data_IF_881728302727
#
_entry.id   IF_881728302727
#
_cell.length_a   1.000
_cell.length_b   1.000
_cell.length_c   1.000
_cell.angle_alpha   90.00
_cell.angle_beta   90.00
_cell.angle_gamma   90.00
#
_symmetry.space_group_name_H-M   'P 1'
#
loop_
_entity.id
_entity.type
_entity.pdbx_description
1 polymer ?
#
# COMPACT_ATOMS: atom_id res chain seq x y z
N UNK A 1 -8.62 13.26 16.08
CA UNK A 1 -8.75 12.53 17.39
C UNK A 1 -7.23 12.79 17.84
N UNK A 2 -7.23 13.70 19.23
CA UNK A 2 -6.07 12.84 19.95
C UNK A 2 -5.83 12.71 21.07
N UNK A 3 -5.34 11.76 21.83
CA UNK A 3 -5.05 11.30 23.31
C UNK A 3 -3.66 11.89 23.67
N UNK A 4 -3.17 12.49 24.77
CA UNK A 4 -2.10 12.08 25.60
C UNK A 4 -1.61 11.88 27.01
N UNK A 5 -1.07 11.39 27.32
CA UNK A 5 -1.27 10.89 28.99
C UNK A 5 0.24 10.31 29.30
N UNK A 6 0.87 10.00 30.85
CA UNK A 6 1.79 9.59 31.02
C UNK A 6 2.87 8.51 30.28
N UNK A 7 1.58 7.37 29.88
CA UNK A 7 2.11 6.44 29.07
C UNK A 7 2.20 6.40 27.42
N UNK A 8 2.21 7.79 26.94
CA UNK A 8 2.07 8.22 25.29
C UNK A 8 1.22 9.14 24.75
N UNK A 9 1.38 9.18 23.56
CA UNK A 9 0.17 10.08 22.89
C UNK A 9 0.05 8.96 21.57
N UNK A 10 -1.59 9.35 21.30
CA UNK A 10 -2.49 8.59 20.02
C UNK A 10 -2.77 9.39 19.78
N UNK A 11 -2.68 9.76 18.29
CA UNK A 11 -3.35 10.52 17.21
C UNK A 11 -3.84 9.29 16.15
N UNK A 12 -5.18 9.53 16.40
CA UNK A 12 -6.27 9.12 15.00
C UNK A 12 -6.81 10.34 14.05
N UNK A 13 -6.35 9.71 12.79
CA UNK A 13 -7.20 10.89 11.05
C UNK A 13 -8.95 9.89 11.12
N UNK A 14 -9.63 10.05 10.96
CA UNK A 14 -10.50 9.62 10.67
C UNK A 14 -11.62 10.45 9.85
N UNK A 15 -12.65 9.52 8.96
CA UNK A 15 -13.61 10.67 8.03
C UNK A 15 -14.79 10.50 8.88
N UNK A 16 -15.64 11.34 8.48
CA UNK A 16 -16.66 11.61 8.97
C UNK A 16 -17.59 10.55 9.48
N UNK A 17 -17.34 9.35 8.11
CA UNK A 17 -17.99 8.13 8.34
C UNK A 17 -17.72 7.15 9.33
N UNK A 18 -16.21 7.67 10.24
CA UNK A 18 -15.95 6.92 11.08
C UNK A 18 -14.79 6.49 10.66
N UNK A 19 -14.38 5.84 9.21
CA UNK A 19 -13.35 5.41 8.31
C UNK A 19 -11.75 5.55 8.75
N UNK A 20 -11.07 5.06 9.12
CA UNK A 20 -9.66 5.44 10.31
C UNK A 20 -8.98 5.99 9.04
N UNK A 21 -8.49 6.64 8.69
CA UNK A 21 -7.18 7.13 7.56
C UNK A 21 -5.87 6.80 8.23
N UNK A 22 -5.28 6.84 9.44
CA UNK A 22 -4.14 6.81 10.03
C UNK A 22 -4.53 7.30 11.42
N UNK A 23 -3.32 6.46 11.43
CA UNK A 23 -3.22 6.26 13.24
C UNK A 23 -1.41 6.04 13.91
N UNK A 24 -1.69 7.04 14.78
CA UNK A 24 0.00 6.92 15.72
C UNK A 24 -0.22 6.63 16.54
N UNK A 25 0.48 5.19 17.38
CA UNK A 25 0.97 5.60 18.62
C UNK A 25 2.44 5.47 19.26
N UNK A 26 2.23 6.60 19.56
CA UNK A 26 4.05 6.92 20.53
C UNK A 26 4.06 6.92 21.76
N UNK A 27 4.87 5.94 22.38
CA UNK A 27 4.77 5.67 24.04
C UNK A 27 5.97 6.47 24.54
N UNK A 28 5.87 6.85 25.53
CA UNK A 28 6.98 7.95 26.06
C UNK A 28 7.51 6.49 26.54
N UNK A 29 9.13 6.69 26.08
CA UNK A 29 10.61 5.47 26.52
C UNK A 29 10.53 6.50 27.69
N UNK A 30 10.59 5.26 29.12
CA UNK A 30 11.13 5.92 30.48
C UNK A 30 12.63 5.53 30.39
N UNK A 31 13.00 6.57 30.75
CA UNK A 31 14.67 6.23 30.49
C UNK A 31 15.37 4.83 31.45
N UNK A 32 14.73 4.27 31.72
CA UNK A 32 15.42 3.07 31.90
C UNK A 32 15.97 2.13 30.56
N UNK A 33 14.42 2.50 29.53
CA UNK A 33 15.38 1.78 28.65
C UNK A 33 16.69 2.67 27.42
N UNK A 34 17.59 3.11 28.26
CA UNK A 34 18.55 3.55 27.97
C UNK A 34 19.66 3.61 28.69
N UNK A 35 19.26 2.46 30.10
CA UNK A 35 19.91 1.65 30.66
C UNK A 35 21.39 1.28 29.82
N UNK A 36 22.58 1.77 30.56
CA UNK A 36 23.71 1.27 30.89
C UNK A 36 24.61 0.79 29.80
N UNK A 37 24.99 1.64 29.02
CA UNK A 37 26.53 1.10 28.46
C UNK A 37 27.47 0.24 28.98
N UNK A 38 26.67 -0.93 29.16
CA UNK A 38 28.11 -2.13 29.32
C UNK A 38 27.37 -3.41 28.41
N UNK A 39 27.40 -3.34 27.73
CA UNK A 39 27.43 -4.37 26.54
C UNK A 39 26.40 -4.22 24.85
N UNK A 40 27.14 -4.97 24.05
CA UNK A 40 26.18 -4.03 22.82
C UNK A 40 25.00 -4.36 22.76
N UNK A 41 23.88 -3.97 22.16
CA UNK A 41 22.56 -3.94 22.47
C UNK A 41 22.06 -5.11 21.68
N UNK A 42 21.24 -6.17 22.61
CA UNK A 42 20.78 -6.96 22.17
C UNK A 42 19.96 -6.89 20.47
N UNK A 43 20.27 -7.43 19.54
CA UNK A 43 19.55 -7.44 18.21
C UNK A 43 18.19 -7.60 18.48
N UNK A 44 17.58 -6.46 17.80
CA UNK A 44 16.18 -6.50 18.22
C UNK A 44 15.67 -7.79 17.71
N UNK A 45 15.16 -8.89 18.62
CA UNK A 45 14.54 -9.90 18.36
C UNK A 45 12.94 -9.88 17.87
N UNK A 46 12.80 -9.67 16.73
CA UNK A 46 11.34 -9.57 16.71
C UNK A 46 10.86 -10.81 15.60
N UNK A 47 9.74 -11.10 15.47
CA UNK A 47 9.01 -12.79 14.80
C UNK A 47 8.25 -12.03 13.65
N UNK A 48 8.66 -11.80 12.64
CA UNK A 48 7.92 -11.59 11.17
C UNK A 48 6.74 -11.85 11.05
N UNK A 49 6.61 -13.21 11.44
CA UNK A 49 5.47 -13.86 11.25
C UNK A 49 4.40 -13.24 12.27
N UNK A 50 4.59 -13.36 12.98
CA UNK A 50 3.72 -12.89 14.73
C UNK A 50 3.65 -11.59 14.21
N UNK A 51 4.53 -10.71 13.43
CA UNK A 51 4.43 -9.00 13.56
C UNK A 51 3.30 -9.05 12.29
N UNK A 52 3.66 -9.80 10.79
CA UNK A 52 2.33 -9.66 9.63
C UNK A 52 1.13 -10.44 10.31
N UNK A 53 1.04 -10.98 10.79
CA UNK A 53 -0.65 -11.61 11.31
C UNK A 53 -1.30 -10.56 12.36
N UNK A 54 0.18 -9.64 13.01
CA UNK A 54 -0.94 -8.57 13.87
C UNK A 54 -1.36 -7.60 12.97
N UNK A 55 -0.55 -7.17 11.82
CA UNK A 55 -1.08 -6.26 10.84
C UNK A 55 -2.01 -6.51 10.30
N UNK A 56 -2.46 -7.69 9.87
CA UNK A 56 -3.63 -8.51 9.03
C UNK A 56 -4.48 -8.15 9.91
N UNK A 57 -4.52 -8.29 10.94
CA UNK A 57 -6.23 -8.70 12.05
C UNK A 57 -5.68 -7.46 12.32
N UNK A 58 -5.12 -6.08 12.49
CA UNK A 58 -5.30 -4.73 12.27
C UNK A 58 -6.01 -4.52 11.27
N UNK A 59 -6.14 -4.58 9.84
CA UNK A 59 -6.40 -4.74 9.11
C UNK A 59 -7.97 -4.81 8.57
N UNK A 60 -8.20 -6.32 9.26
CA UNK A 60 -9.19 -6.94 9.01
C UNK A 60 -10.39 -5.77 9.54
N UNK A 61 -9.83 -5.01 10.76
CA UNK A 61 -10.97 -4.48 11.78
C UNK A 61 -11.35 -2.89 11.14
N UNK A 62 -9.76 -2.54 10.15
CA UNK A 62 -10.01 -1.20 10.02
C UNK A 62 -10.72 -1.38 8.55
N UNK A 63 -10.57 -1.89 7.75
CA UNK A 63 -11.18 -1.66 6.00
C UNK A 63 -12.60 -2.19 6.23
N UNK A 64 -13.39 -1.80 5.32
CA UNK A 64 -14.40 -2.05 5.51
C UNK A 64 -14.89 -3.22 4.44
N UNK A 65 -15.59 -4.32 5.65
CA UNK A 65 -15.62 -5.85 5.27
C UNK A 65 -16.36 -5.65 4.12
N UNK A 66 -16.03 -6.73 3.28
CA UNK A 66 -16.94 -7.07 1.83
C UNK A 66 -16.73 -5.92 0.71
N UNK A 67 -16.05 -4.94 0.66
CA UNK A 67 -15.57 -3.74 -0.11
C UNK A 67 -14.17 -3.72 -0.11
N UNK A 68 -13.57 -3.93 1.16
CA UNK A 68 -11.81 -3.65 1.09
C UNK A 68 -11.27 -4.70 1.18
N UNK A 69 -9.79 -5.09 0.81
CA UNK A 69 -8.87 -5.86 1.63
C UNK A 69 -7.84 -6.34 0.75
N UNK A 70 -6.77 -6.41 1.43
CA UNK A 70 -5.18 -6.32 1.18
C UNK A 70 -4.94 -7.88 1.01
N UNK A 71 -4.60 -8.31 -0.39
CA UNK A 71 -4.24 -9.88 -0.58
C UNK A 71 -2.92 -10.02 -0.03
N UNK A 72 -1.64 -9.29 -0.39
CA UNK A 72 -0.72 -9.33 0.64
C UNK A 72 -0.28 -8.39 0.86
N UNK A 73 0.98 -8.14 2.16
CA UNK A 73 1.65 -7.05 2.47
C UNK A 73 2.80 -7.72 2.64
N UNK A 74 3.83 -6.53 1.77
CA UNK A 74 5.31 -6.34 1.53
C UNK A 74 5.51 -6.17 2.88
N UNK A 75 6.83 -6.47 3.23
CA UNK A 75 7.93 -6.41 4.12
C UNK A 75 8.83 -5.20 3.46
N UNK A 76 8.69 -4.09 3.59
CA UNK A 76 9.61 -2.73 3.68
C UNK A 76 10.79 -2.90 4.38
N UNK A 77 10.60 -3.11 5.83
CA UNK A 77 11.66 -2.98 6.47
C UNK A 77 11.49 -4.08 7.39
N UNK A 78 12.71 -4.27 8.37
CA UNK A 78 12.61 -5.23 9.54
C UNK A 78 13.37 -4.66 10.82
N UNK A 79 13.39 -4.49 11.49
CA UNK A 79 14.21 -4.60 13.37
C UNK A 79 15.96 -4.22 12.64
N UNK A 80 15.79 -2.87 13.07
CA UNK A 80 17.78 -3.59 13.14
C UNK A 80 18.29 -2.81 14.41
N UNK A 81 19.17 -2.00 14.18
CA UNK A 81 20.32 -1.23 15.60
C UNK A 81 19.92 -0.58 15.79
N UNK A 82 19.15 0.24 15.03
CA UNK A 82 18.28 1.68 15.29
C UNK A 82 16.57 1.57 15.29
N UNK A 83 16.13 0.05 15.35
CA UNK A 83 14.37 0.67 15.76
C UNK A 83 13.89 -1.25 15.66
N UNK A 84 13.11 -1.37 16.97
CA UNK A 84 13.00 -2.36 16.85
C UNK A 84 11.20 -2.20 16.24
N UNK A 85 11.14 -2.61 15.01
CA UNK A 85 10.12 -2.33 14.34
C UNK A 85 10.24 -3.05 12.87
N UNK A 86 8.89 -3.41 12.13
CA UNK A 86 8.45 -4.11 11.04
C UNK A 86 8.02 -3.26 10.75
N UNK A 87 8.40 -2.65 8.85
CA UNK A 87 7.04 -1.80 8.09
C UNK A 87 6.50 -2.84 6.81
N UNK A 88 5.35 -2.54 7.01
CA UNK A 88 4.60 -3.76 5.72
C UNK A 88 3.83 -2.56 4.95
N UNK A 89 3.33 -2.29 3.74
CA UNK A 89 2.79 -1.94 2.63
C UNK A 89 2.23 -3.24 1.94
N UNK A 90 1.10 -2.62 1.60
CA UNK A 90 0.41 -3.50 0.33
C UNK A 90 -0.81 -2.48 -0.33
N UNK A 91 -1.56 -2.99 -1.22
CA UNK A 91 -1.91 -2.28 -1.95
C UNK A 91 -3.77 -2.69 -1.56
N UNK A 92 -4.89 -1.98 -1.48
CA UNK A 92 -6.45 -2.34 -0.97
C UNK A 92 -7.00 -2.75 -2.48
N UNK A 93 -7.29 -3.87 -2.48
CA UNK A 93 -8.02 -4.34 -3.31
C UNK A 93 -9.74 -3.98 -2.94
N UNK A 94 -10.68 -3.30 -3.72
CA UNK A 94 -11.91 -3.20 -3.90
C UNK A 94 -12.88 -3.89 -4.79
N UNK A 95 -13.63 -4.90 -3.77
CA UNK A 95 -14.16 -6.22 -4.64
C UNK A 95 -13.66 -7.11 -5.00
N UNK A 96 -12.24 -7.37 -4.65
CA UNK A 96 -11.07 -8.37 -4.89
C UNK A 96 -10.56 -8.15 -6.00
N UNK A 97 -10.82 -6.81 -6.65
CA UNK A 97 -9.89 -5.86 -7.44
C UNK A 97 -9.01 -4.84 -7.31
N UNK A 98 -7.60 -4.89 -7.65
CA UNK A 98 -6.59 -4.26 -7.61
C UNK A 98 -7.01 -2.68 -7.51
N UNK A 99 -6.76 -1.93 -6.62
CA UNK A 99 -6.52 -0.70 -6.77
C UNK A 99 -5.38 0.28 -6.43
N UNK A 100 -5.72 2.11 -6.92
CA UNK A 100 -4.25 2.68 -6.99
C UNK A 100 -4.33 3.06 -5.50
N UNK A 101 -5.22 2.26 -4.46
CA UNK A 101 -5.35 2.76 -3.12
C UNK A 101 -3.75 1.96 -2.32
N UNK A 102 -3.33 2.54 -1.67
CA UNK A 102 -1.81 2.02 -0.87
C UNK A 102 -2.52 1.92 0.90
N UNK A 103 -1.69 1.02 1.52
CA UNK A 103 -2.10 1.09 3.00
C UNK A 103 -0.25 0.51 3.34
N UNK A 104 -0.10 1.29 4.62
CA UNK A 104 1.44 0.99 5.39
C UNK A 104 1.09 1.10 6.67
N UNK A 105 1.97 -0.15 7.40
CA UNK A 105 1.57 -0.18 9.02
C UNK A 105 3.14 -0.38 9.66
N UNK A 106 3.46 0.31 10.56
CA UNK A 106 4.15 -0.29 11.73
C UNK A 106 4.49 -1.17 12.85
N UNK A 107 4.54 -2.25 12.68
CA UNK A 107 4.46 -3.11 13.54
C UNK A 107 5.89 -3.19 14.45
N UNK A 108 5.52 -3.24 15.71
CA UNK A 108 6.96 -3.22 16.64
C UNK A 108 7.47 -5.04 17.43
N UNK A 109 8.67 -4.84 16.65
CA UNK A 109 9.11 -6.21 16.68
C UNK A 109 8.85 -7.00 18.58
N UNK A 110 9.21 -6.62 19.09
CA UNK A 110 9.08 -7.23 20.76
C UNK A 110 7.80 -7.42 20.91
N UNK A 111 6.65 -6.74 20.95
CA UNK A 111 5.39 -7.38 21.35
C UNK A 111 4.00 -7.44 20.05
N UNK A 112 4.72 -7.21 19.14
CA UNK A 112 3.47 -7.32 17.87
C UNK A 112 2.56 -6.11 17.93
N UNK A 113 2.56 -4.96 18.60
CA UNK A 113 1.63 -4.01 18.59
C UNK A 113 1.74 -3.31 17.59
N UNK A 114 0.81 -2.49 16.57
CA UNK A 114 1.36 -1.72 15.83
C UNK A 114 1.06 -0.72 15.95
N UNK A 115 2.16 0.13 15.82
CA UNK A 115 2.22 1.70 16.31
C UNK A 115 1.60 2.60 15.22
N UNK A 116 1.51 2.40 13.93
CA UNK A 116 1.20 3.26 12.59
C UNK A 116 0.33 2.62 11.56
N UNK A 117 -0.33 3.17 11.13
CA UNK A 117 -0.74 3.09 10.21
C UNK A 117 -1.04 4.13 9.16
N UNK A 118 -1.28 3.76 8.44
CA UNK A 118 -2.26 5.13 7.19
C UNK A 118 -2.58 4.23 5.91
N UNK A 119 -3.29 4.86 5.48
CA UNK A 119 -3.70 4.07 4.12
C UNK A 119 -4.33 5.71 3.03
N UNK A 120 -4.55 5.36 1.62
CA UNK A 120 -4.57 6.35 1.39
C UNK A 120 -6.73 6.46 1.16
N UNK A 121 -6.85 7.61 1.01
CA UNK A 121 -8.29 7.42 0.58
C UNK A 121 -8.50 8.38 -0.40
N UNK A 122 -9.56 7.98 -1.08
CA UNK A 122 -10.17 8.21 -2.30
C UNK A 122 -10.75 9.45 -1.91
N UNK A 123 -10.94 10.38 -2.28
CA UNK A 123 -11.36 12.04 -2.02
C UNK A 123 -13.06 11.55 -2.28
N UNK A 124 -13.66 11.90 -0.44
CA UNK A 124 -15.09 11.92 -0.26
C UNK A 124 -16.44 11.95 -1.63
N UNK A 125 -15.63 12.46 -2.83
CA UNK A 125 -17.25 12.16 -3.77
C UNK A 125 -16.73 11.11 -4.13
N UNK A 126 -15.98 10.41 -4.39
CA UNK A 126 -15.90 8.92 -5.23
C UNK A 126 -16.15 7.83 -4.77
N UNK A 127 -16.39 7.78 -3.20
CA UNK A 127 -16.42 6.82 -2.50
C UNK A 127 -17.86 6.33 -2.70
N UNK A 128 -19.28 7.03 -3.37
CA UNK A 128 -20.46 7.13 -3.16
C UNK A 128 -20.80 5.65 -3.92
N UNK A 129 -19.83 5.30 -4.95
CA UNK A 129 -20.39 4.31 -5.97
C UNK A 129 -18.92 3.43 -6.43
N UNK A 130 -18.25 2.87 -5.42
CA UNK A 130 -17.39 1.35 -5.93
C UNK A 130 -18.18 0.45 -7.25
N UNK A 131 -17.60 0.65 -8.27
CA UNK A 131 -18.83 -0.10 -9.16
C UNK A 131 -18.59 -1.78 -8.59
N UNK A 132 -19.39 -2.49 -9.72
CA UNK A 132 -19.38 -3.83 -9.83
C UNK A 132 -18.03 -4.45 -9.96
N UNK A 133 -17.38 -5.54 -9.44
CA UNK A 133 -16.35 -6.30 -9.87
C UNK A 133 -16.45 -6.84 -11.20
N UNK A 134 -17.16 -7.28 -11.31
CA UNK A 134 -17.94 -8.10 -12.88
C UNK A 134 -18.30 -7.27 -13.97
N UNK A 135 -17.49 -6.86 -14.98
CA UNK A 135 -17.32 -6.00 -15.98
C UNK A 135 -18.94 -6.71 -16.66
N UNK A 136 -19.43 -5.23 -17.22
CA UNK A 136 -20.43 -5.83 -18.41
C UNK A 136 -19.99 -5.84 -20.03
N UNK A 137 -18.54 -5.67 -20.10
CA UNK A 137 -18.06 -6.36 -21.10
C UNK A 137 -16.59 -7.25 -20.96
N UNK A 138 -16.86 -8.55 -21.73
CA UNK A 138 -15.24 -9.41 -21.54
C UNK A 138 -14.92 -9.36 -22.11
N UNK A 139 -13.35 -9.94 -21.56
CA UNK A 139 -11.78 -9.39 -21.58
C UNK A 139 -11.89 -9.23 -23.75
N UNK A 140 -12.14 -10.17 -24.53
CA UNK A 140 -12.46 -10.21 -25.73
C UNK A 140 -12.96 -8.82 -26.45
N UNK A 141 -13.92 -8.65 -26.37
CA UNK A 141 -14.30 -7.38 -26.54
C UNK A 141 -14.11 -6.13 -26.19
N UNK A 142 -13.55 -6.14 -25.07
CA UNK A 142 -12.58 -5.34 -24.17
C UNK A 142 -11.08 -5.15 -25.34
N UNK A 143 -10.46 -6.39 -25.55
CA UNK A 143 -9.39 -6.55 -26.36
C UNK A 143 -9.92 -6.04 -28.18
N UNK A 144 -10.72 -5.96 -28.53
CA UNK A 144 -11.24 -5.56 -29.85
C UNK A 144 -11.38 -4.36 -29.87
N UNK A 145 -12.54 -3.66 -28.68
CA UNK A 145 -12.37 -1.93 -28.64
C UNK A 145 -10.86 -1.62 -28.17
N UNK A 146 -9.66 -1.87 -27.59
CA UNK A 146 -8.49 -1.44 -27.34
C UNK A 146 -7.85 -1.86 -29.00
N UNK A 147 -7.79 -2.36 -29.29
CA UNK A 147 -7.51 -2.97 -31.15
C UNK A 147 -7.60 -1.67 -32.29
N UNK A 148 -8.96 -1.54 -32.13
CA UNK A 148 -9.64 -0.20 -32.94
C UNK A 148 -9.26 1.30 -32.46
N UNK A 149 -8.40 1.28 -30.98
CA UNK A 149 -8.56 2.51 -30.61
C UNK A 149 -7.16 2.82 -30.56
N UNK A 150 -6.67 1.99 -30.52
CA UNK A 150 -4.53 1.90 -30.59
C UNK A 150 -3.97 2.76 -31.91
N UNK A 151 -3.63 3.65 -31.66
CA UNK A 151 -3.04 4.46 -32.54
C UNK A 151 -1.38 4.13 -32.96
N UNK A 152 -1.03 3.50 -33.90
CA UNK A 152 0.46 3.25 -34.31
C UNK A 152 1.34 3.92 -35.27
N UNK A 153 2.30 4.46 -34.36
CA UNK A 153 3.33 5.23 -36.09
C UNK A 153 4.32 4.51 -36.03
N UNK A 154 5.08 4.71 -37.22
CA UNK A 154 5.82 4.10 -37.90
C UNK A 154 6.99 5.01 -37.71
N UNK A 155 7.94 4.08 -36.69
CA UNK A 155 9.45 5.40 -36.45
C UNK A 155 10.81 4.26 -36.51
N UNK A 156 12.05 5.24 -36.85
CA UNK A 156 13.21 4.31 -36.86
C UNK A 156 13.69 4.53 -35.26
N UNK A 157 13.93 3.63 -34.61
CA UNK A 157 14.81 3.00 -33.38
C UNK A 157 15.55 2.18 -33.50
N UNK A 158 16.63 3.02 -32.74
CA UNK A 158 17.57 1.62 -32.32
C UNK A 158 17.56 1.01 -31.00
N UNK A 159 17.65 -0.72 -31.55
CA UNK A 159 17.15 -1.80 -30.91
C UNK A 159 17.59 -2.25 -29.52
N UNK A 160 18.97 -1.58 -29.50
CA UNK A 160 19.79 -1.48 -28.25
C UNK A 160 20.79 0.05 -28.29
N UNK A 161 21.10 -0.05 -26.89
CA UNK A 161 21.51 1.59 -26.68
C UNK A 161 22.98 1.61 -27.82
N UNK A 162 23.90 0.87 -27.55
CA UNK A 162 25.12 0.59 -28.51
C UNK A 162 25.12 0.03 -29.79
N UNK A 163 23.66 0.04 -30.48
CA UNK A 163 23.08 -0.03 -31.74
C UNK A 163 23.71 0.95 -32.56
N UNK A 164 24.07 0.43 -34.00
CA UNK A 164 24.54 1.55 -35.22
C UNK A 164 24.04 1.65 -36.49
N UNK A 165 22.62 0.70 -36.20
CA UNK A 165 21.51 0.63 -37.18
C UNK A 165 20.50 0.73 -36.54
N UNK A 166 19.62 1.65 -37.06
CA UNK A 166 18.04 2.02 -36.71
C UNK A 166 17.56 0.89 -37.39
N UNK A 167 16.14 0.59 -37.02
CA UNK A 167 15.17 -0.47 -37.66
C UNK A 167 14.13 0.33 -37.66
N UNK A 168 13.55 -0.15 -38.71
CA UNK A 168 11.90 0.33 -38.76
C UNK A 168 10.52 -0.51 -38.25
N UNK A 169 10.34 0.35 -36.89
CA UNK A 169 8.80 -0.15 -36.41
C UNK A 169 7.39 0.39 -35.78
N UNK A 170 6.48 -0.57 -35.69
CA UNK A 170 5.56 0.57 -35.32
C UNK A 170 5.69 0.60 -33.78
N UNK A 171 5.52 1.76 -33.16
CA UNK A 171 5.37 2.35 -31.65
C UNK A 171 3.94 3.03 -31.87
N UNK A 172 3.56 2.41 -30.46
CA UNK A 172 2.37 2.78 -29.98
C UNK A 172 2.77 4.41 -29.56
N UNK A 173 1.32 4.98 -30.35
CA UNK A 173 1.73 6.41 -29.75
C UNK A 173 1.40 6.33 -28.32
N UNK A 174 2.08 7.36 -28.08
CA UNK A 174 2.68 7.59 -26.25
C UNK A 174 1.92 8.54 -25.95
N UNK A 175 1.54 9.77 -26.51
CA UNK A 175 0.60 10.42 -26.15
C UNK A 175 -0.99 10.43 -25.68
N UNK A 176 -1.24 8.99 -25.89
CA UNK A 176 -2.67 8.65 -24.85
C UNK A 176 -2.74 7.19 -23.88
N UNK A 177 -3.06 7.81 -22.62
CA UNK A 177 -3.27 6.63 -22.05
C UNK A 177 -4.91 6.20 -22.89
N UNK A 178 -5.34 4.58 -22.88
CA UNK A 178 -5.96 4.11 -23.38
C UNK A 178 -6.56 3.38 -21.95
N UNK A 179 -8.09 3.89 -21.89
CA UNK A 179 -8.58 3.26 -21.12
C UNK A 179 -9.85 2.23 -22.02
N UNK A 180 -9.99 1.22 -21.57
CA UNK A 180 -11.35 0.33 -22.09
C UNK A 180 -12.49 0.72 -20.93
N UNK A 181 -13.27 1.39 -21.06
CA UNK A 181 -14.67 0.79 -19.55
C UNK A 181 -15.01 -0.39 -19.92
N UNK A 182 -15.10 -0.71 -18.37
CA UNK A 182 -15.74 -2.10 -18.03
C UNK A 182 -17.58 -2.32 -18.27
N UNK A 183 -17.41 -0.60 -18.50
CA UNK A 183 -19.76 -0.72 -18.28
C UNK A 183 -20.11 -1.24 -19.21
#
# INVERSE_FOLDING_TARGET
LSWSGDAGSLYIEALEDGKILSYSLVQTQTEESYGGREGLPALPQGDETAARAAAQSFLDRVLDPGLESVEELETVSSPSLYGDSYRFSGIILLRGLPSPLHVSLTVRGSDSAVTRFSRDALETGCLGSVPSSVPAADGETAAGQLKTTLSLRLEYVLPEEESTQAVLRYLPDPVHEFYVDGE
#
